data_IF_777628677682
#
_entry.id   IF_777628677682
#
_cell.length_a   1.000
_cell.length_b   1.000
_cell.length_c   1.000
_cell.angle_alpha   90.00
_cell.angle_beta   90.00
_cell.angle_gamma   90.00
#
_symmetry.space_group_name_H-M   'P 1'
#
loop_
_entity.id
_entity.type
_entity.pdbx_description
1 polymer ?
#
# COMPACT_ATOMS: atom_id res chain seq x y z
N UNK A 1 -14.20 -5.03 -14.67
CA UNK A 1 -13.54 -6.37 -13.81
C UNK A 1 -12.12 -5.80 -13.08
N UNK A 2 -11.95 -5.16 -12.32
CA UNK A 2 -11.15 -5.25 -11.43
C UNK A 2 -10.05 -6.41 -11.08
N UNK A 3 -8.84 -6.46 -11.31
CA UNK A 3 -8.00 -7.47 -10.84
C UNK A 3 -7.33 -7.27 -9.52
N UNK A 4 -7.25 -8.87 -8.44
CA UNK A 4 -6.92 -8.00 -6.84
C UNK A 4 -6.09 -9.20 -6.90
N UNK A 5 -4.93 -8.64 -6.30
CA UNK A 5 -3.92 -9.46 -5.67
C UNK A 5 -3.08 -9.27 -4.43
N UNK A 6 -3.26 -10.46 -3.95
CA UNK A 6 -3.27 -10.65 -2.27
C UNK A 6 -1.70 -10.73 -1.95
N UNK A 7 -1.03 -10.31 -1.34
CA UNK A 7 0.42 -10.90 -0.87
C UNK A 7 0.60 -11.57 0.49
N UNK A 8 0.71 -12.59 0.78
CA UNK A 8 0.78 -13.36 1.81
C UNK A 8 1.60 -13.61 2.24
N UNK A 9 2.26 -14.14 3.53
CA UNK A 9 3.78 -14.39 4.03
C UNK A 9 3.38 -14.80 5.40
N UNK A 10 4.41 -15.75 5.89
CA UNK A 10 4.50 -16.72 7.26
C UNK A 10 4.67 -16.11 8.16
N UNK A 11 5.10 -14.58 8.58
CA UNK A 11 5.79 -14.46 9.61
C UNK A 11 5.62 -13.08 9.06
N UNK A 12 5.22 -12.30 10.36
CA UNK A 12 5.89 -10.14 10.30
C UNK A 12 6.89 -10.01 9.98
N UNK A 13 7.20 -8.83 9.54
CA UNK A 13 8.25 -8.50 8.67
C UNK A 13 9.24 -9.27 7.86
N UNK A 14 8.91 -10.22 6.99
CA UNK A 14 8.86 -10.65 5.59
C UNK A 14 9.35 -9.64 4.62
N UNK A 15 8.76 -8.85 4.67
CA UNK A 15 9.31 -7.57 3.83
C UNK A 15 8.11 -7.42 2.63
N UNK A 16 7.09 -8.17 3.17
CA UNK A 16 5.77 -7.97 2.43
C UNK A 16 5.12 -6.89 2.34
N UNK A 17 5.59 -5.82 3.18
CA UNK A 17 5.01 -4.36 2.36
C UNK A 17 5.66 -3.73 1.77
N UNK A 18 7.42 -4.10 1.44
CA UNK A 18 8.10 -3.58 0.32
C UNK A 18 7.96 -4.65 -1.22
N UNK A 19 7.78 -5.17 -1.12
CA UNK A 19 6.80 -5.98 -2.21
C UNK A 19 5.99 -5.46 -2.69
N UNK A 20 4.97 -5.37 -1.86
CA UNK A 20 3.39 -4.68 -2.14
C UNK A 20 4.14 -3.65 -2.80
N UNK A 21 5.02 -2.12 -2.47
CA UNK A 21 5.11 -0.92 -2.90
C UNK A 21 5.95 -1.46 -4.66
N UNK A 22 6.80 -2.34 -4.15
CA UNK A 22 7.44 -2.59 -5.39
C UNK A 22 6.76 -2.73 -6.84
N UNK A 23 5.43 -3.88 -6.71
CA UNK A 23 4.46 -4.36 -7.45
C UNK A 23 3.49 -3.08 -7.71
N UNK A 24 3.38 -2.02 -7.00
CA UNK A 24 2.30 -1.01 -7.10
C UNK A 24 3.38 0.11 -7.90
N UNK A 25 4.50 -0.21 -7.79
CA UNK A 25 5.36 0.60 -8.57
C UNK A 25 5.44 0.42 -9.94
N UNK A 26 5.63 -0.84 -10.64
CA UNK A 26 5.82 -1.35 -11.85
C UNK A 26 4.40 -1.39 -12.45
N UNK A 27 3.33 -1.33 -11.58
CA UNK A 27 2.09 -1.22 -11.99
C UNK A 27 1.72 0.01 -12.58
N UNK A 28 2.58 1.23 -11.84
CA UNK A 28 2.10 2.69 -12.29
C UNK A 28 2.91 2.71 -13.54
N UNK A 29 4.91 2.02 -13.64
CA UNK A 29 5.42 2.28 -14.09
C UNK A 29 4.93 1.95 -15.94
N UNK A 30 3.92 0.89 -16.33
CA UNK A 30 3.04 0.32 -16.75
C UNK A 30 2.10 0.92 -17.29
N UNK A 31 1.49 1.82 -16.54
CA UNK A 31 0.33 2.89 -16.71
C UNK A 31 -0.71 2.25 -16.46
N UNK A 32 -0.63 1.13 -15.64
CA UNK A 32 -1.86 0.52 -14.15
C UNK A 32 -2.47 1.52 -13.77
N UNK A 33 -3.73 1.36 -13.20
CA UNK A 33 -4.45 2.27 -11.97
C UNK A 33 -4.29 1.22 -10.89
N UNK A 34 -3.43 1.40 -9.75
CA UNK A 34 -3.09 0.62 -9.10
C UNK A 34 -3.43 1.16 -7.56
N UNK A 35 -5.02 0.80 -6.64
CA UNK A 35 -5.09 1.03 -5.14
C UNK A 35 -4.66 -0.07 -4.31
N UNK A 36 -2.98 0.05 -3.48
CA UNK A 36 -2.97 -0.43 -2.30
C UNK A 36 -4.18 -0.62 -1.72
N UNK A 37 -4.17 -1.86 -0.85
CA UNK A 37 -5.09 -2.21 0.60
C UNK A 37 -4.46 -3.42 1.58
N UNK A 38 -5.15 -2.78 2.78
CA UNK A 38 -4.71 -3.82 3.68
C UNK A 38 -5.50 -4.21 4.65
N UNK A 39 -5.81 -5.68 4.37
CA UNK A 39 -7.53 -5.97 5.72
C UNK A 39 -7.14 -5.86 6.98
N UNK A 40 -6.16 -5.81 6.89
CA UNK A 40 -6.06 -5.33 8.89
C UNK A 40 -4.67 -4.48 9.34
N UNK A 41 -5.27 -3.43 9.84
CA UNK A 41 -3.82 -2.29 10.43
C UNK A 41 -3.64 -2.63 12.15
N UNK A 42 -2.36 -3.54 12.02
CA UNK A 42 -1.99 -3.61 13.67
C UNK A 42 -0.50 -2.82 13.72
N UNK A 43 -0.44 -1.86 12.87
CA UNK A 43 0.57 -0.72 13.38
C UNK A 43 0.54 0.31 14.34
N UNK A 44 1.09 -0.05 15.22
CA UNK A 44 1.75 1.14 15.86
C UNK A 44 2.17 2.69 15.41
N UNK A 45 2.57 3.04 14.03
CA UNK A 45 3.23 3.50 13.56
C UNK A 45 2.09 4.01 11.92
N UNK A 46 1.70 4.91 12.63
CA UNK A 46 0.77 5.33 11.82
C UNK A 46 1.60 6.80 11.23
N UNK A 47 0.93 7.48 10.36
CA UNK A 47 1.53 8.86 9.45
C UNK A 47 -0.02 9.63 9.06
N UNK A 48 0.32 10.94 9.37
CA UNK A 48 -1.10 11.79 8.88
C UNK A 48 -1.38 12.29 7.34
N UNK A 49 -2.06 11.66 6.95
CA UNK A 49 -2.48 11.76 5.26
C UNK A 49 -3.11 13.26 4.70
N UNK A 50 -2.71 14.02 3.86
CA UNK A 50 -3.20 15.14 3.35
C UNK A 50 -4.49 16.06 4.11
N UNK A 51 -5.33 15.01 4.06
CA UNK A 51 -6.41 14.98 4.23
C UNK A 51 -6.48 15.40 6.30
N UNK A 52 -5.85 15.35 6.75
CA UNK A 52 -5.57 15.26 8.11
C UNK A 52 -5.86 13.57 8.92
N UNK A 53 -6.31 12.89 8.25
CA UNK A 53 -6.34 11.50 9.31
C UNK A 53 -5.37 11.00 9.20
N UNK A 54 -5.19 9.87 10.02
CA UNK A 54 -4.40 8.59 10.53
C UNK A 54 -4.33 7.52 9.29
N UNK A 55 -3.44 6.77 8.87
CA UNK A 55 -2.70 5.66 7.72
C UNK A 55 -1.76 5.06 8.37
N UNK A 56 -1.70 3.98 7.88
CA UNK A 56 -0.32 3.07 8.65
C UNK A 56 0.88 3.41 7.34
N UNK A 57 1.92 3.40 8.46
CA UNK A 57 3.06 3.79 7.22
C UNK A 57 3.21 3.05 6.14
N UNK A 58 2.78 1.98 6.30
CA UNK A 58 3.43 1.09 4.71
C UNK A 58 2.18 1.03 4.25
N UNK A 59 1.03 1.22 4.31
CA UNK A 59 0.06 2.22 3.44
C UNK A 59 0.57 3.33 2.95
N UNK A 60 0.86 3.73 3.53
CA UNK A 60 1.24 5.43 2.85
C UNK A 60 2.44 5.26 1.61
N UNK A 61 3.37 4.41 2.12
CA UNK A 61 4.59 4.05 1.00
C UNK A 61 3.98 3.23 0.09
N UNK A 62 3.18 2.30 0.30
CA UNK A 62 2.27 1.64 -1.10
C UNK A 62 1.69 2.85 -1.63
N UNK A 63 1.02 3.83 -1.11
CA UNK A 63 0.09 4.44 -2.17
C UNK A 63 1.08 5.63 -3.03
N UNK A 64 1.97 6.12 -2.41
CA UNK A 64 2.88 6.98 -3.09
C UNK A 64 3.39 6.13 -4.06
N UNK A 65 3.77 4.83 -3.98
CA UNK A 65 4.79 3.59 -4.91
C UNK A 65 3.32 3.92 -6.34
N UNK A 66 2.44 3.50 -6.08
CA UNK A 66 1.14 3.59 -7.03
C UNK A 66 0.88 4.96 -7.38
N UNK A 67 1.57 6.04 -7.11
CA UNK A 67 1.96 7.20 -7.73
C UNK A 67 0.36 8.11 -7.15
N UNK A 68 0.05 7.33 -6.02
CA UNK A 68 -1.54 8.11 -5.66
C UNK A 68 -1.28 8.80 -4.57
N UNK A 69 -1.68 10.22 -3.92
CA UNK A 69 -1.22 10.82 -3.07
C UNK A 69 -2.45 10.86 -2.08
N UNK A 70 -3.79 9.95 -2.23
CA UNK A 70 -4.56 9.59 -1.26
C UNK A 70 -5.68 8.64 -1.67
N UNK A 71 -5.75 7.93 -0.55
CA UNK A 71 -6.41 7.15 0.20
C UNK A 71 -6.11 5.54 -0.36
N UNK A 72 -5.46 4.80 0.03
CA UNK A 72 -5.51 3.06 0.37
C UNK A 72 -7.10 3.08 1.00
N UNK A 73 -7.91 2.33 0.28
CA UNK A 73 -8.90 1.75 1.21
C UNK A 73 -8.61 1.10 2.32
#
# INVERSE_FOLDING_TARGET
MTQAVMLQGTASDVGKSVLAAGLCRIFYQDGLRTAPFKSQNMALNSGITPDGKEMGRAQIFQAEAAGSRQMCV
#
